data_IF_135473574342
#
_entry.id   IF_135473574342
#
_cell.length_a   1.000
_cell.length_b   1.000
_cell.length_c   1.000
_cell.angle_alpha   90.00
_cell.angle_beta   90.00
_cell.angle_gamma   90.00
#
_symmetry.space_group_name_H-M   'P 1'
#
loop_
_entity.id
_entity.type
_entity.pdbx_description
1 polymer ?
#
# COMPACT_ATOMS: atom_id res chain seq x y z
N UNK A 1 -33.01 11.80 7.57
CA UNK A 1 -32.83 10.70 8.44
C UNK A 1 -33.60 10.13 9.65
N UNK A 2 -34.90 10.80 9.79
CA UNK A 2 -35.96 10.24 10.37
C UNK A 2 -36.42 8.98 9.67
N UNK A 3 -36.62 9.40 8.05
CA UNK A 3 -37.55 8.15 7.51
C UNK A 3 -36.41 7.37 7.21
N UNK A 4 -34.87 7.06 7.62
CA UNK A 4 -33.74 6.04 7.27
C UNK A 4 -33.95 5.07 8.73
N UNK A 5 -33.92 5.84 9.99
CA UNK A 5 -34.15 4.77 11.04
C UNK A 5 -35.53 4.55 11.53
N UNK A 6 -36.49 5.26 11.01
CA UNK A 6 -38.04 4.52 10.41
C UNK A 6 -37.68 3.11 9.79
N UNK A 7 -36.85 3.37 8.48
CA UNK A 7 -36.84 1.86 7.61
C UNK A 7 -36.10 1.06 8.57
N UNK A 8 -34.99 1.03 9.52
CA UNK A 8 -34.75 0.21 10.28
C UNK A 8 -35.53 -0.56 11.27
N UNK A 9 -35.92 -0.18 11.94
CA UNK A 9 -37.13 -0.56 12.69
C UNK A 9 -38.54 -0.56 12.29
N UNK A 10 -38.78 -0.43 11.30
CA UNK A 10 -40.04 -1.23 10.74
C UNK A 10 -40.74 -2.17 11.08
N UNK A 11 -39.99 -3.28 10.82
CA UNK A 11 -40.41 -4.99 10.72
C UNK A 11 -39.38 -5.94 12.38
N UNK A 12 -39.44 -6.11 12.97
CA UNK A 12 -39.80 -7.45 14.30
C UNK A 12 -37.90 -8.18 13.11
N UNK A 13 -37.27 -8.46 14.21
CA UNK A 13 -36.36 -9.28 13.61
C UNK A 13 -36.67 -10.83 14.27
N UNK A 14 -36.39 -11.65 13.13
CA UNK A 14 -37.15 -13.12 13.72
C UNK A 14 -35.78 -13.78 14.09
N UNK A 15 -36.22 -14.89 14.64
CA UNK A 15 -34.81 -15.76 15.91
C UNK A 15 -34.04 -16.24 14.52
N UNK A 16 -34.32 -16.81 13.41
CA UNK A 16 -32.92 -16.99 12.27
C UNK A 16 -32.07 -15.21 12.14
N UNK A 17 -32.66 -14.34 11.95
CA UNK A 17 -31.88 -13.21 11.54
C UNK A 17 -31.45 -12.58 12.82
N UNK A 18 -31.73 -12.78 14.10
CA UNK A 18 -30.77 -12.84 15.19
C UNK A 18 -29.41 -13.49 15.43
N UNK A 19 -29.77 -14.63 15.24
CA UNK A 19 -28.62 -15.88 15.13
C UNK A 19 -27.83 -15.11 14.27
N UNK A 20 -28.15 -15.01 13.38
CA UNK A 20 -26.90 -13.84 11.73
C UNK A 20 -26.44 -12.84 12.33
N UNK A 21 -27.32 -11.78 13.10
CA UNK A 21 -26.71 -10.24 13.61
C UNK A 21 -25.78 -10.99 14.68
N UNK A 22 -26.12 -12.18 15.59
CA UNK A 22 -25.50 -12.10 16.61
C UNK A 22 -23.81 -13.01 16.14
N UNK A 23 -24.10 -13.59 15.12
CA UNK A 23 -22.84 -14.11 14.37
C UNK A 23 -22.16 -13.33 13.75
N UNK A 24 -22.73 -12.19 13.19
CA UNK A 24 -22.01 -10.88 12.80
C UNK A 24 -21.13 -10.17 13.72
N UNK A 25 -21.68 -10.03 15.05
CA UNK A 25 -21.20 -9.07 15.83
C UNK A 25 -20.07 -9.77 16.58
N UNK A 26 -19.66 -11.01 16.50
CA UNK A 26 -18.27 -11.60 16.59
C UNK A 26 -17.52 -11.02 15.49
N UNK A 27 -17.93 -10.26 14.70
CA UNK A 27 -16.58 -9.67 13.28
C UNK A 27 -16.27 -8.22 13.81
N UNK A 28 -17.81 -8.18 14.79
CA UNK A 28 -17.54 -6.29 15.08
C UNK A 28 -16.58 -6.42 16.44
N UNK A 29 -16.66 -7.72 17.18
CA UNK A 29 -15.96 -7.13 18.32
C UNK A 29 -14.67 -7.91 17.88
N UNK A 30 -14.11 -8.22 17.47
CA UNK A 30 -12.96 -8.55 16.65
C UNK A 30 -12.03 -7.15 16.41
N UNK A 31 -13.16 -6.13 15.78
CA UNK A 31 -12.30 -4.83 15.04
C UNK A 31 -12.07 -3.70 16.52
N UNK A 32 -12.99 -3.87 17.85
CA UNK A 32 -13.09 -3.49 19.03
C UNK A 32 -11.88 -4.25 19.65
N UNK A 33 -11.41 -5.32 19.42
CA UNK A 33 -10.31 -6.22 20.56
C UNK A 33 -9.08 -5.73 19.44
N UNK A 34 -9.05 -5.39 17.96
CA UNK A 34 -7.89 -4.97 17.56
C UNK A 34 -7.52 -3.56 17.88
N UNK A 35 -8.23 -2.67 17.84
CA UNK A 35 -8.05 -1.60 18.17
C UNK A 35 -7.91 -1.02 19.42
N UNK A 36 -8.65 -1.69 20.60
CA UNK A 36 -8.23 -1.49 21.90
C UNK A 36 -6.76 -1.66 22.18
N UNK A 37 -6.31 -3.20 21.44
CA UNK A 37 -5.29 -3.43 21.91
C UNK A 37 -4.24 -3.02 21.25
N UNK A 38 -4.14 -2.96 20.05
CA UNK A 38 -3.35 -2.20 19.53
C UNK A 38 -3.03 -0.90 19.19
N UNK A 39 -4.20 -0.26 19.18
CA UNK A 39 -3.92 1.32 19.13
C UNK A 39 -3.86 2.15 20.46
N UNK A 40 -4.46 1.31 21.39
CA UNK A 40 -5.36 1.60 22.65
C UNK A 40 -4.30 1.37 24.00
N UNK A 41 -3.25 0.44 23.50
CA UNK A 41 -2.45 -0.46 24.34
C UNK A 41 -3.04 -0.96 25.83
N UNK A 42 -5.32 -1.16 25.73
CA UNK A 42 -5.70 -1.63 26.86
C UNK A 42 -5.40 -3.24 26.89
N UNK A 43 -5.18 -3.71 28.32
CA UNK A 43 -5.01 -5.28 28.51
C UNK A 43 -5.88 -5.98 27.87
N UNK A 44 -5.51 -7.16 27.67
CA UNK A 44 -5.83 -7.77 26.77
C UNK A 44 -6.92 -8.59 26.81
N UNK A 45 -7.14 -8.95 27.90
CA UNK A 45 -8.27 -9.53 28.88
C UNK A 45 -9.45 -8.54 29.11
N UNK A 46 -9.13 -7.49 28.96
CA UNK A 46 -10.19 -6.55 28.95
C UNK A 46 -10.82 -6.24 27.48
N UNK A 47 -9.98 -6.34 26.21
CA UNK A 47 -10.17 -6.20 25.01
C UNK A 47 -10.81 -7.58 24.55
N UNK A 48 -10.35 -7.93 25.52
CA UNK A 48 -11.98 -9.85 25.24
C UNK A 48 -12.80 -9.38 25.24
N UNK A 49 -13.49 -8.80 26.04
CA UNK A 49 -14.63 -8.57 26.41
C UNK A 49 -15.81 -8.24 25.33
N UNK A 50 -15.35 -7.58 24.70
CA UNK A 50 -15.85 -7.35 23.45
C UNK A 50 -16.76 -8.59 22.76
N UNK A 51 -15.79 -9.45 22.62
CA UNK A 51 -16.61 -11.14 22.25
C UNK A 51 -17.88 -11.51 22.71
N UNK A 52 -18.11 -11.04 24.14
CA UNK A 52 -19.12 -11.30 25.19
C UNK A 52 -20.38 -10.05 25.14
N UNK A 53 -19.88 -8.57 25.23
CA UNK A 53 -20.45 -7.28 25.27
C UNK A 53 -20.88 -7.12 23.64
N UNK A 54 -20.68 -7.13 22.73
CA UNK A 54 -21.07 -6.94 21.47
C UNK A 54 -22.64 -7.55 21.19
N UNK A 55 -22.14 -9.34 21.40
CA UNK A 55 -23.48 -10.02 21.26
C UNK A 55 -24.60 -9.86 21.92
N UNK A 56 -24.15 -9.76 23.54
CA UNK A 56 -24.79 -9.38 24.36
C UNK A 56 -25.94 -7.95 24.28
N UNK A 57 -24.80 -7.29 23.98
CA UNK A 57 -26.00 -5.85 23.69
C UNK A 57 -26.97 -6.14 22.54
N UNK A 58 -26.80 -6.73 21.42
CA UNK A 58 -27.60 -7.54 20.52
C UNK A 58 -29.06 -7.91 21.13
N UNK A 59 -28.56 -8.89 21.90
CA UNK A 59 -29.76 -9.87 22.53
C UNK A 59 -30.12 -9.40 23.64
N UNK A 60 -29.89 -8.36 24.23
CA UNK A 60 -30.34 -7.79 25.21
C UNK A 60 -31.96 -6.97 24.46
N UNK A 61 -31.69 -6.01 23.64
CA UNK A 61 -31.73 -5.24 22.64
C UNK A 61 -33.01 -5.97 22.34
N UNK A 62 -32.71 -7.00 21.28
CA UNK A 62 -33.93 -7.96 20.91
C UNK A 62 -34.95 -8.62 21.52
N UNK A 63 -34.65 -8.59 23.33
CA UNK A 63 -35.42 -9.31 24.36
C UNK A 63 -36.55 -7.95 24.47
N UNK A 64 -35.81 -6.69 24.85
CA UNK A 64 -36.65 -5.55 25.03
C UNK A 64 -37.63 -5.33 24.00
N UNK A 65 -36.70 -5.41 22.80
CA UNK A 65 -37.44 -4.78 21.68
C UNK A 65 -36.86 -5.19 20.53
N UNK A 66 -37.64 -6.24 19.47
CA UNK A 66 -37.02 -6.78 18.55
C UNK A 66 -36.73 -5.84 17.21
N UNK A 67 -37.60 -5.07 17.45
CA UNK A 67 -37.25 -3.78 16.08
C UNK A 67 -36.47 -3.11 15.95
N UNK A 68 -35.58 -2.93 17.12
CA UNK A 68 -34.54 -2.09 17.64
C UNK A 68 -32.62 -2.90 17.09
N UNK A 69 -32.99 -4.44 17.21
CA UNK A 69 -32.15 -5.60 17.29
C UNK A 69 -31.13 -5.11 15.87
N UNK A 70 -31.39 -4.71 14.24
CA UNK A 70 -30.81 -4.21 13.24
C UNK A 70 -30.17 -3.04 13.83
N UNK A 71 -30.61 -1.88 14.66
CA UNK A 71 -30.18 -0.45 14.51
C UNK A 71 -29.03 -0.78 15.82
N UNK A 72 -28.93 -1.54 16.34
CA UNK A 72 -27.89 -2.27 17.25
C UNK A 72 -26.91 -2.19 16.74
N UNK A 73 -27.05 -3.20 15.84
CA UNK A 73 -25.80 -3.53 15.03
C UNK A 73 -24.91 -2.26 14.12
N UNK A 74 -25.33 -1.51 13.73
CA UNK A 74 -24.95 0.25 12.97
C UNK A 74 -24.95 0.67 14.08
N UNK A 75 -25.28 0.33 14.89
CA UNK A 75 -24.65 1.53 16.45
C UNK A 75 -22.88 1.00 16.55
N UNK A 76 -23.08 -0.11 16.91
CA UNK A 76 -21.89 -1.33 17.15
C UNK A 76 -20.85 -1.28 16.02
N UNK A 77 -21.20 -1.27 14.73
CA UNK A 77 -20.52 -0.67 13.39
C UNK A 77 -19.94 0.83 13.32
N UNK A 78 -20.34 1.51 14.20
CA UNK A 78 -20.31 2.91 13.99
C UNK A 78 -19.21 3.25 15.19
N UNK A 79 -19.34 2.39 16.34
CA UNK A 79 -18.25 2.73 17.66
C UNK A 79 -16.76 2.16 17.30
N UNK A 80 -16.90 1.43 16.47
CA UNK A 80 -15.74 0.69 15.76
C UNK A 80 -14.67 2.04 15.22
N UNK A 81 -15.00 2.73 14.28
CA UNK A 81 -14.68 4.05 13.75
C UNK A 81 -14.07 5.04 14.46
N UNK A 82 -15.25 5.53 15.65
CA UNK A 82 -15.25 6.52 16.65
C UNK A 82 -13.73 5.74 17.41
N UNK A 83 -14.14 4.82 17.92
CA UNK A 83 -12.55 4.21 18.58
C UNK A 83 -11.12 4.32 17.69
N UNK A 84 -11.72 3.86 16.71
CA UNK A 84 -10.48 3.57 15.48
C UNK A 84 -9.79 4.97 15.46
N UNK A 85 -10.36 6.20 15.53
CA UNK A 85 -10.37 8.02 15.49
C UNK A 85 -9.56 8.18 16.71
N UNK A 86 -10.45 7.80 18.00
CA UNK A 86 -9.46 7.95 19.15
C UNK A 86 -8.17 7.04 19.07
N UNK A 87 -8.20 6.13 18.99
CA UNK A 87 -7.09 5.31 19.17
C UNK A 87 -5.77 5.77 18.14
N UNK A 88 -6.07 5.97 17.18
CA UNK A 88 -5.21 7.25 16.38
C UNK A 88 -4.53 8.71 17.09
N UNK A 89 -5.63 9.38 17.15
CA UNK A 89 -5.12 10.32 17.65
C UNK A 89 -4.39 10.26 19.64
N UNK A 90 -4.58 9.17 20.35
CA UNK A 90 -4.02 8.72 21.49
C UNK A 90 -2.61 8.35 21.22
N UNK A 91 -2.78 7.04 19.91
CA UNK A 91 -1.77 6.75 19.82
C UNK A 91 -0.24 7.75 19.22
N UNK A 92 -0.54 8.68 18.82
CA UNK A 92 0.34 10.07 17.96
C UNK A 92 0.38 10.97 18.76
N UNK A 93 -0.09 11.69 19.90
CA UNK A 93 0.27 12.17 21.08
C UNK A 93 1.07 11.54 22.33
N UNK A 94 1.18 9.99 22.05
CA UNK A 94 1.61 9.08 23.00
C UNK A 94 2.93 9.05 22.71
N UNK A 95 4.29 10.28 23.31
CA UNK A 95 5.48 10.25 22.86
C UNK A 95 5.79 8.71 23.35
N UNK A 96 6.05 7.84 22.44
CA UNK A 96 6.79 6.35 22.82
C UNK A 96 8.20 6.66 23.34
N UNK A 97 8.27 6.43 24.82
CA UNK A 97 9.56 6.31 25.32
C UNK A 97 10.24 4.93 25.25
N UNK A 98 10.02 4.38 24.42
CA UNK A 98 10.82 2.87 23.85
C UNK A 98 12.49 3.03 24.09
N UNK A 99 13.05 2.31 24.26
CA UNK A 99 14.27 1.91 24.61
C UNK A 99 15.39 2.37 23.03
N UNK A 100 14.22 2.40 22.34
CA UNK A 100 15.13 2.61 20.69
C UNK A 100 15.29 4.08 20.66
N UNK A 101 14.23 4.83 21.38
CA UNK A 101 14.42 6.22 20.89
C UNK A 101 15.89 7.06 22.04
N UNK A 102 16.01 6.50 22.87
CA UNK A 102 16.99 6.45 24.13
C UNK A 102 18.41 5.91 23.40
N UNK A 103 18.55 4.77 22.91
CA UNK A 103 19.70 4.13 22.16
C UNK A 103 20.48 4.84 20.99
N UNK A 104 18.84 5.16 19.87
CA UNK A 104 19.07 6.05 18.97
C UNK A 104 19.39 7.54 18.85
N UNK A 105 19.07 8.22 20.48
CA UNK A 105 19.63 9.34 20.36
C UNK A 105 21.13 9.64 21.53
N UNK A 106 21.46 8.78 21.51
CA UNK A 106 22.88 8.59 22.48
C UNK A 106 23.80 7.85 20.67
N UNK A 107 23.68 7.22 20.03
CA UNK A 107 24.03 7.07 18.93
C UNK A 107 24.09 8.33 18.10
N UNK A 108 23.02 9.27 17.75
CA UNK A 108 22.89 10.04 17.09
C UNK A 108 23.73 11.09 17.80
N UNK A 109 23.68 11.57 19.08
CA UNK A 109 24.99 12.84 19.60
C UNK A 109 26.40 12.39 19.78
N UNK A 110 26.61 10.99 19.85
CA UNK A 110 28.06 10.82 19.50
C UNK A 110 28.44 10.95 18.10
N UNK A 111 27.87 10.95 17.12
CA UNK A 111 27.78 11.01 15.42
C UNK A 111 27.29 11.74 15.07
N UNK A 112 27.14 12.80 15.66
CA UNK A 112 26.23 13.79 15.29
C UNK A 112 25.36 14.34 14.56
N UNK A 113 24.34 12.96 14.48
CA UNK A 113 23.57 12.66 13.13
C UNK A 113 21.46 13.38 13.49
N UNK A 114 21.28 14.19 12.51
CA UNK A 114 19.95 14.66 12.61
C UNK A 114 18.93 13.63 12.61
N UNK A 115 17.77 13.59 13.19
CA UNK A 115 16.40 12.76 13.54
C UNK A 115 16.01 12.67 12.69
N UNK A 116 15.04 11.56 12.21
CA UNK A 116 14.34 11.49 11.34
C UNK A 116 12.89 12.23 11.61
N UNK A 117 12.26 12.78 10.38
CA UNK A 117 10.86 13.05 10.59
C UNK A 117 9.79 12.03 10.44
N UNK A 118 8.79 12.91 11.91
CA UNK A 118 7.42 11.54 12.00
C UNK A 118 6.75 11.37 10.88
N UNK A 119 6.71 12.25 9.18
CA UNK A 119 6.04 12.11 8.80
C UNK A 119 5.60 10.38 7.32
N UNK A 120 6.52 9.69 8.28
CA UNK A 120 6.64 8.27 8.03
C UNK A 120 5.08 7.74 8.03
N UNK A 121 5.07 7.58 9.90
CA UNK A 121 3.61 7.28 10.59
C UNK A 121 2.30 7.77 9.69
N UNK A 122 2.24 9.29 9.92
CA UNK A 122 1.36 9.92 8.88
C UNK A 122 0.98 9.24 7.29
N UNK A 123 1.98 9.00 6.77
CA UNK A 123 1.80 8.58 5.37
C UNK A 123 1.19 6.85 5.71
N UNK A 124 1.26 5.84 6.21
CA UNK A 124 1.05 5.00 6.60
C UNK A 124 -0.38 5.04 7.26
N UNK A 125 -0.69 5.46 7.64
CA UNK A 125 -2.06 5.92 8.14
C UNK A 125 -2.70 6.68 7.16
N UNK A 126 -2.32 7.78 6.41
CA UNK A 126 -3.41 8.13 4.97
C UNK A 126 -3.61 6.87 4.57
N UNK A 127 -2.39 5.89 3.85
CA UNK A 127 -3.04 5.20 2.95
C UNK A 127 -4.07 3.90 3.51
N UNK A 128 -3.59 3.65 4.86
CA UNK A 128 -4.90 2.61 5.30
C UNK A 128 -6.31 2.84 5.27
N UNK A 129 -6.35 4.65 5.30
CA UNK A 129 -7.69 5.09 5.76
C UNK A 129 -8.06 5.26 3.96
N UNK A 130 -7.56 5.51 3.27
CA UNK A 130 -7.47 5.50 1.66
C UNK A 130 -8.14 4.16 1.29
N UNK A 131 -6.99 3.00 1.55
CA UNK A 131 -7.77 1.89 1.32
C UNK A 131 -8.63 1.08 1.67
N UNK A 132 -9.50 1.29 3.21
CA UNK A 132 -10.56 1.30 3.56
C UNK A 132 -11.81 1.79 2.79
N UNK A 133 -12.03 3.31 2.53
CA UNK A 133 -12.67 4.09 1.65
C UNK A 133 -12.62 3.71 0.44
N UNK A 134 -11.84 3.39 -0.31
CA UNK A 134 -12.11 2.91 -1.61
C UNK A 134 -12.27 1.21 -1.62
N UNK A 135 -11.92 -0.13 -0.42
CA UNK A 135 -12.43 -0.84 -0.60
C UNK A 135 -14.06 -0.78 -0.33
N UNK A 136 -14.38 0.07 0.63
CA UNK A 136 -15.67 -0.02 0.69
C UNK A 136 -16.41 0.37 -0.31
N UNK A 137 -15.96 1.32 -0.73
CA UNK A 137 -17.09 2.00 -2.26
C UNK A 137 -16.91 1.01 -3.50
N UNK A 138 -15.80 -0.04 -3.32
CA UNK A 138 -16.18 -1.10 -4.27
C UNK A 138 -16.89 -2.11 -4.05
N UNK A 139 -16.60 -2.53 -2.86
CA UNK A 139 -18.11 -3.45 -2.39
C UNK A 139 -19.60 -2.80 -2.86
N UNK A 140 -19.57 -1.30 -2.04
CA UNK A 140 -21.01 -0.99 -2.72
C UNK A 140 -21.14 -1.08 -4.20
N UNK A 141 -20.31 -0.86 -5.10
CA UNK A 141 -20.23 -0.65 -6.33
C UNK A 141 -20.52 -1.86 -7.32
N UNK A 142 -19.80 -3.58 -6.69
CA UNK A 142 -19.32 -4.47 -7.54
C UNK A 142 -19.89 -5.31 -6.75
N UNK A 143 -20.65 -5.60 -5.88
CA UNK A 143 -21.28 -6.80 -4.68
C UNK A 143 -20.29 -7.53 -4.57
N UNK A 144 -20.25 -9.16 -4.39
CA UNK A 144 -19.29 -9.86 -4.05
C UNK A 144 -17.80 -10.38 -4.88
N UNK A 145 -18.58 -9.65 -6.62
CA UNK A 145 -17.71 -9.74 -7.48
C UNK A 145 -16.11 -8.42 -7.61
N UNK A 146 -17.06 -7.42 -6.71
CA UNK A 146 -16.03 -6.40 -6.34
C UNK A 146 -14.59 -6.99 -4.82
N UNK A 147 -15.03 -7.77 -4.50
CA UNK A 147 -14.20 -8.57 -3.63
C UNK A 147 -12.86 -8.88 -4.46
N UNK A 148 -12.88 -10.18 -5.23
CA UNK A 148 -11.80 -10.37 -6.45
C UNK A 148 -11.32 -9.09 -6.88
N UNK A 149 -12.22 -8.20 -7.74
CA UNK A 149 -11.17 -6.79 -8.16
C UNK A 149 -10.33 -6.50 -7.32
N UNK A 150 -10.44 -5.93 -5.83
CA UNK A 150 -9.95 -5.49 -5.46
C UNK A 150 -8.84 -6.45 -4.77
N UNK A 151 -8.77 -7.30 -4.42
CA UNK A 151 -7.67 -8.29 -4.39
C UNK A 151 -6.54 -8.29 -5.65
N UNK A 152 -7.16 -8.90 -6.91
CA UNK A 152 -6.36 -8.76 -8.06
C UNK A 152 -5.58 -6.74 -8.33
N UNK A 153 -6.50 -6.17 -7.78
CA UNK A 153 -5.81 -4.52 -7.86
C UNK A 153 -4.25 -4.17 -6.60
N UNK A 154 -4.72 -5.34 -5.66
CA UNK A 154 -3.68 -5.11 -4.90
C UNK A 154 -2.21 -6.21 -4.88
N UNK A 155 -3.09 -7.20 -5.74
CA UNK A 155 -1.26 -7.76 -6.06
C UNK A 155 -0.65 -7.46 -7.10
N UNK A 156 -1.48 -6.71 -8.33
CA UNK A 156 -0.88 -6.11 -9.68
C UNK A 156 -0.01 -4.92 -8.51
N UNK A 157 -0.83 -4.24 -7.70
CA UNK A 157 0.09 -2.92 -7.18
C UNK A 157 1.45 -3.43 -6.34
N UNK A 158 1.28 -4.73 -5.27
CA UNK A 158 2.36 -5.34 -4.93
C UNK A 158 3.23 -5.65 -5.68
N UNK A 159 3.18 -6.69 -7.09
CA UNK A 159 4.21 -6.86 -8.08
C UNK A 159 5.20 -5.26 -8.71
N UNK A 160 3.75 -4.27 -8.80
CA UNK A 160 4.76 -2.88 -9.18
C UNK A 160 5.21 -1.87 -8.33
N UNK A 161 5.16 -2.54 -6.81
CA UNK A 161 5.86 -2.44 -5.90
C UNK A 161 7.22 -2.06 -5.94
N UNK A 162 7.67 -0.87 -5.73
CA UNK A 162 9.16 -0.60 -6.35
C UNK A 162 10.11 -0.16 -5.04
N UNK A 163 11.46 -0.81 -4.97
CA UNK A 163 11.98 -0.82 -3.76
C UNK A 163 12.81 0.58 -3.67
N UNK A 164 13.34 0.83 -2.26
CA UNK A 164 13.53 1.83 -1.23
C UNK A 164 14.88 2.73 -2.18
N UNK A 165 15.25 2.26 -2.92
CA UNK A 165 17.03 2.86 -3.36
C UNK A 165 16.64 3.52 -4.44
N UNK A 166 15.20 4.04 -5.22
CA UNK A 166 15.11 4.03 -6.39
C UNK A 166 16.11 5.46 -6.76
N UNK A 167 16.40 6.24 -5.93
CA UNK A 167 16.97 7.49 -6.40
C UNK A 167 18.14 7.86 -6.84
N UNK A 168 18.88 7.31 -6.05
CA UNK A 168 20.20 6.59 -6.21
C UNK A 168 20.24 6.13 -7.65
N UNK A 169 19.94 4.97 -7.87
CA UNK A 169 19.94 4.20 -8.71
C UNK A 169 18.94 4.62 -10.32
N UNK A 170 17.55 5.68 -10.20
CA UNK A 170 17.12 6.45 -11.71
C UNK A 170 18.29 6.84 -11.56
N UNK A 171 18.66 7.82 -10.59
CA UNK A 171 20.21 9.24 -11.19
C UNK A 171 20.99 8.20 -12.19
N UNK A 172 21.80 7.52 -11.34
CA UNK A 172 22.97 6.18 -11.80
C UNK A 172 22.69 5.95 -13.30
N UNK A 173 21.88 5.04 -13.70
CA UNK A 173 21.06 4.42 -14.54
C UNK A 173 21.13 5.47 -16.12
N UNK A 174 20.86 6.93 -15.81
CA UNK A 174 20.68 8.14 -16.51
C UNK A 174 21.87 9.40 -16.73
N UNK A 175 23.48 8.43 -15.86
CA UNK A 175 24.30 9.80 -15.85
C UNK A 175 25.07 8.83 -16.40
N UNK A 176 26.17 9.20 -18.16
CA UNK A 176 27.77 8.46 -18.02
C UNK A 176 28.48 8.58 -17.15
N UNK A 177 29.17 7.35 -17.02
CA UNK A 177 30.74 7.26 -16.18
C UNK A 177 31.48 8.62 -16.38
N UNK A 178 31.91 9.57 -15.78
CA UNK A 178 33.04 9.99 -16.11
C UNK A 178 34.42 10.27 -15.66
N UNK A 179 35.24 10.73 -16.19
CA UNK A 179 36.80 10.71 -15.47
C UNK A 179 36.73 11.72 -15.09
N UNK A 180 37.66 11.94 -13.54
CA UNK A 180 37.75 13.13 -13.21
C UNK A 180 38.40 13.61 -13.38
N UNK A 181 39.33 13.88 -14.32
CA UNK A 181 40.10 14.78 -14.88
C UNK A 181 39.34 15.76 -15.60
N UNK A 182 38.10 15.20 -16.17
CA UNK A 182 37.22 15.97 -17.55
C UNK A 182 35.98 15.95 -16.84
N UNK A 183 35.74 15.82 -15.47
CA UNK A 183 34.10 15.66 -14.59
C UNK A 183 33.48 17.05 -14.53
N UNK A 184 32.42 17.11 -15.36
CA UNK A 184 31.51 18.32 -15.61
C UNK A 184 30.95 18.81 -14.54
N UNK A 185 30.40 20.09 -13.62
CA UNK A 185 30.01 20.59 -12.93
C UNK A 185 28.56 20.21 -12.88
N UNK A 186 28.35 19.34 -11.60
CA UNK A 186 26.90 19.13 -11.43
C UNK A 186 26.66 18.14 -11.18
N UNK A 187 25.42 17.29 -11.72
CA UNK A 187 25.59 16.14 -11.04
C UNK A 187 26.33 14.46 -11.81
N UNK A 188 27.23 14.06 -11.08
CA UNK A 188 28.13 13.35 -12.26
C UNK A 188 28.16 11.83 -11.58
N UNK A 189 28.37 10.91 -12.50
CA UNK A 189 28.65 9.29 -11.74
C UNK A 189 30.57 9.10 -12.10
N UNK A 190 30.75 8.72 -10.91
CA UNK A 190 32.31 8.66 -10.59
C UNK A 190 32.64 7.02 -10.58
N UNK A 191 33.51 6.45 -11.38
CA UNK A 191 34.73 5.39 -10.51
C UNK A 191 36.00 5.45 -10.53
N UNK A 192 36.24 4.76 -9.30
CA UNK A 192 37.59 5.27 -9.08
C UNK A 192 38.22 4.21 -7.53
N UNK A 193 39.50 4.37 -6.99
CA UNK A 193 39.65 3.79 -5.35
C UNK A 193 39.58 5.13 -4.94
N UNK A 194 39.17 4.71 -3.31
CA UNK A 194 38.97 5.53 -2.64
C UNK A 194 40.44 5.24 -1.84
N UNK A 195 40.83 6.34 -1.15
CA UNK A 195 41.81 6.88 -0.80
C UNK A 195 41.57 7.84 1.10
N UNK A 196 42.18 7.06 2.34
CA UNK A 196 41.39 7.20 3.24
C UNK A 196 42.75 8.87 3.71
N UNK A 197 41.35 9.96 3.88
CA UNK A 197 42.44 11.60 4.37
C UNK A 197 42.18 11.59 5.79
N UNK A 198 41.64 10.87 6.66
CA UNK A 198 41.16 10.59 8.66
C UNK A 198 40.75 9.07 8.00
N UNK A 199 41.10 8.62 9.38
CA UNK A 199 40.08 7.08 9.97
C UNK A 199 39.20 7.66 10.97
N UNK A 200 38.16 6.54 10.01
CA UNK A 200 36.56 6.53 11.06
C UNK A 200 36.84 5.39 11.96
N UNK A 201 36.40 5.09 13.10
CA UNK A 201 36.51 4.10 13.89
C UNK A 201 35.15 3.50 13.91
N UNK A 202 34.98 2.01 13.11
CA UNK A 202 33.86 1.32 13.10
C UNK A 202 33.15 0.86 14.56
N UNK A 203 31.83 1.24 14.47
CA UNK A 203 30.88 0.57 15.71
C UNK A 203 31.52 -0.72 16.65
N UNK A 204 31.34 -1.71 15.14
CA UNK A 204 31.83 -3.38 15.75
C UNK A 204 33.51 -3.62 15.42
N UNK A 205 34.24 -4.00 16.56
CA UNK A 205 35.84 -4.64 16.53
C UNK A 205 36.38 -3.18 15.95
N UNK A 206 35.80 -2.13 16.24
CA UNK A 206 36.53 -0.68 16.04
C UNK A 206 38.03 -0.79 15.16
N UNK A 207 37.37 -1.01 13.69
CA UNK A 207 38.10 -1.48 12.68
C UNK A 207 38.36 0.53 12.24
N UNK A 208 39.24 0.95 11.40
CA UNK A 208 40.06 1.84 11.27
C UNK A 208 39.56 1.82 9.22
N UNK A 209 38.15 2.82 8.89
CA UNK A 209 37.63 3.02 7.74
C UNK A 209 37.48 4.07 7.39
N UNK A 210 36.74 4.74 6.21
CA UNK A 210 36.89 5.92 5.75
C UNK A 210 35.32 6.26 6.41
N UNK A 211 34.39 5.22 6.31
CA UNK A 211 33.07 5.13 6.74
C UNK A 211 32.29 4.13 6.53
N UNK A 212 31.43 4.06 7.96
CA UNK A 212 30.57 2.65 8.09
C UNK A 212 28.94 3.18 8.01
N UNK A 213 28.24 1.81 7.62
CA UNK A 213 26.60 2.23 7.91
C UNK A 213 26.14 0.87 8.82
N UNK A 214 25.49 1.56 10.14
CA UNK A 214 25.48 0.71 10.47
C UNK A 214 24.01 0.40 11.11
N UNK A 215 23.56 -0.94 11.14
CA UNK A 215 22.01 -0.91 11.47
C UNK A 215 22.24 -2.17 12.72
N UNK A 216 21.07 -1.64 13.40
CA UNK A 216 20.30 -2.34 14.62
C UNK A 216 18.34 -2.76 13.96
N UNK A 217 18.86 -4.26 14.14
CA UNK A 217 17.30 -5.00 13.75
C UNK A 217 16.64 -5.82 14.92
N UNK A 218 15.74 -5.38 15.17
CA UNK A 218 15.08 -6.51 16.39
C UNK A 218 14.49 -8.02 16.05
N UNK A 219 15.10 -8.73 16.22
CA UNK A 219 14.43 -10.18 15.97
C UNK A 219 13.03 -10.71 16.71
N UNK A 220 12.00 -10.77 15.63
CA UNK A 220 11.26 -11.38 16.46
C UNK A 220 10.41 -12.72 15.89
N UNK A 221 10.19 -13.96 16.73
CA UNK A 221 10.35 -15.38 15.74
C UNK A 221 8.83 -15.38 16.57
N UNK A 222 7.71 -15.96 15.31
CA UNK A 222 6.52 -16.45 15.32
C UNK A 222 6.70 -17.66 16.22
N UNK A 223 5.47 -17.96 16.72
CA UNK A 223 4.89 -19.47 17.10
C UNK A 223 5.34 -20.48 15.98
N UNK A 224 5.37 -20.26 14.91
CA UNK A 224 6.05 -21.16 13.81
C UNK A 224 7.59 -21.22 13.49
N UNK A 225 8.27 -20.51 14.35
CA UNK A 225 9.52 -20.30 14.21
C UNK A 225 10.01 -20.00 13.13
N UNK A 226 9.35 -19.14 12.35
CA UNK A 226 9.63 -18.19 11.35
C UNK A 226 10.46 -16.62 12.62
N UNK A 227 11.65 -16.19 11.53
CA UNK A 227 12.02 -15.06 12.36
C UNK A 227 12.00 -13.85 11.26
N UNK A 228 11.54 -12.70 11.74
CA UNK A 228 11.09 -11.53 11.12
C UNK A 228 12.02 -10.11 11.81
N UNK A 229 12.77 -9.54 10.83
CA UNK A 229 13.46 -8.58 11.27
C UNK A 229 13.18 -7.26 11.27
N UNK A 230 13.02 -6.27 12.54
CA UNK A 230 12.73 -4.65 12.08
C UNK A 230 13.37 -4.07 12.05
N UNK A 231 13.79 -3.24 11.74
CA UNK A 231 14.94 -2.26 11.74
C UNK A 231 14.37 -1.00 12.82
N UNK A 232 15.55 -0.58 13.84
CA UNK A 232 15.49 0.07 14.38
C UNK A 232 16.63 1.50 14.26
N UNK A 233 17.08 1.24 13.57
CA UNK A 233 18.52 1.98 13.69
C UNK A 233 19.05 1.64 12.21
N UNK A 234 19.12 2.78 11.15
CA UNK A 234 20.15 2.43 10.25
C UNK A 234 20.56 3.90 9.98
N UNK A 235 22.13 3.71 10.11
CA UNK A 235 22.79 5.00 9.80
C UNK A 235 24.11 4.78 9.46
N UNK A 236 23.99 5.73 8.68
CA UNK A 236 25.63 6.37 7.56
C UNK A 236 26.44 7.36 8.08
N UNK A 237 27.68 7.33 8.04
CA UNK A 237 28.75 7.58 8.93
C UNK A 237 30.13 7.93 7.92
N UNK A 238 30.62 9.22 7.24
CA UNK A 238 31.87 9.01 6.51
C UNK A 238 32.45 10.53 6.37
N UNK A 239 33.71 10.41 6.98
CA UNK A 239 34.42 11.19 6.78
C UNK A 239 34.89 11.42 5.59
N UNK A 240 35.68 12.62 4.85
CA UNK A 240 36.38 13.13 3.68
C UNK A 240 37.40 12.07 3.51
N UNK A 241 37.10 12.17 2.51
CA UNK A 241 37.94 10.92 1.28
C UNK A 241 38.45 11.47 0.02
N UNK A 242 39.83 10.58 -0.65
CA UNK A 242 40.04 11.13 -1.99
C UNK A 242 39.55 9.97 -2.87
N UNK A 243 38.94 10.22 -3.75
CA UNK A 243 38.41 9.07 -5.27
C UNK A 243 39.41 9.43 -6.05
N UNK A 244 40.05 8.54 -6.84
CA UNK A 244 41.51 8.62 -7.49
C UNK A 244 40.88 7.80 -8.40
N UNK A 245 41.10 8.01 -9.85
CA UNK A 245 40.66 7.34 -11.11
C UNK A 245 42.37 7.06 -11.98
N UNK A 246 42.02 6.90 -13.45
CA UNK A 246 43.01 6.80 -14.15
C UNK A 246 43.87 8.39 -14.39
N UNK A 247 42.95 9.22 -14.66
CA UNK A 247 43.01 9.93 -14.88
C UNK A 247 43.55 11.31 -13.94
N UNK A 248 42.95 11.62 -12.48
CA UNK A 248 43.31 12.29 -11.60
C UNK A 248 42.90 11.73 -10.46
N UNK A 249 42.64 12.51 -9.59
CA UNK A 249 41.68 12.73 -7.67
C UNK A 249 41.26 13.66 -7.90
N UNK A 250 40.61 13.28 -6.76
CA UNK A 250 38.94 14.61 -6.76
C UNK A 250 38.43 13.85 -5.09
N UNK A 251 38.24 15.58 -4.38
CA UNK A 251 38.17 15.55 -3.09
C UNK A 251 36.26 15.07 -2.49
N UNK A 252 35.89 13.96 -1.99
CA UNK A 252 35.03 13.64 -1.82
C UNK A 252 34.57 14.30 -0.22
N UNK A 253 33.30 15.21 0.10
CA UNK A 253 32.74 15.10 0.95
C UNK A 253 31.99 14.29 1.99
N UNK A 254 32.19 13.36 2.83
CA UNK A 254 31.69 12.61 3.25
C UNK A 254 30.31 12.84 3.86
N UNK A 255 30.38 13.90 4.37
CA UNK A 255 28.19 14.20 4.47
C UNK A 255 27.59 14.11 3.88
N UNK A 256 26.33 13.40 4.59
CA UNK A 256 25.23 12.64 4.12
C UNK A 256 25.44 12.05 2.52
N UNK A 257 26.61 11.30 2.69
CA UNK A 257 26.68 10.26 1.71
C UNK A 257 26.11 8.88 2.03
N UNK A 258 25.15 8.02 1.03
CA UNK A 258 24.69 6.90 1.31
C UNK A 258 25.20 5.72 0.58
N UNK A 259 25.39 4.70 1.37
CA UNK A 259 26.00 3.47 1.18
C UNK A 259 25.19 2.63 0.56
N UNK A 260 25.28 2.11 -0.76
CA UNK A 260 24.87 1.43 -1.54
C UNK A 260 25.29 -0.48 -1.76
N UNK A 261 24.86 -1.13 -1.23
CA UNK A 261 25.00 -2.21 -1.49
C UNK A 261 26.38 -3.03 -0.77
N UNK A 262 27.00 -1.85 -0.38
CA UNK A 262 28.84 -1.90 0.38
C UNK A 262 28.70 -3.82 0.63
N UNK A 263 29.90 -4.46 1.09
CA UNK A 263 29.91 -5.77 1.49
C UNK A 263 29.46 -5.57 2.83
N UNK A 264 29.09 -6.75 3.94
CA UNK A 264 28.94 -6.76 5.05
C UNK A 264 29.93 -7.34 5.81
N UNK A 265 29.90 -6.23 6.47
CA UNK A 265 31.90 -6.67 7.31
C UNK A 265 31.54 -7.43 8.41
N UNK A 266 30.82 -7.16 9.10
CA UNK A 266 30.83 -8.00 10.49
C UNK A 266 29.49 -7.81 10.89
N UNK A 267 28.87 -9.25 11.40
CA UNK A 267 27.35 -9.20 11.96
C UNK A 267 27.63 -10.02 13.68
N UNK A 268 26.48 -9.93 14.60
CA UNK A 268 26.56 -10.27 15.56
C UNK A 268 25.22 -10.25 16.10
N UNK A 269 24.52 -11.00 17.32
CA UNK A 269 23.23 -11.31 17.80
C UNK A 269 23.43 -11.43 19.27
N UNK A 270 22.54 -10.10 20.07
CA UNK A 270 22.25 -10.18 21.26
C UNK A 270 21.27 -9.25 21.55
N UNK A 271 20.75 -9.89 22.54
CA UNK A 271 19.17 -9.47 23.56
C UNK A 271 17.96 -9.80 22.47
N UNK A 272 18.08 -10.72 21.69
CA UNK A 272 16.55 -10.61 20.48
C UNK A 272 17.44 -9.54 19.67
N UNK A 273 18.47 -8.86 19.28
CA UNK A 273 18.85 -7.85 18.16
C UNK A 273 20.05 -8.38 17.47
N UNK A 274 19.99 -7.80 16.15
CA UNK A 274 20.87 -7.99 15.41
C UNK A 274 21.42 -6.89 14.64
N UNK A 275 23.01 -6.77 14.93
CA UNK A 275 23.65 -5.72 15.14
C UNK A 275 24.34 -5.94 13.50
N UNK A 276 24.30 -5.34 12.16
CA UNK A 276 25.39 -5.07 11.12
C UNK A 276 25.86 -4.34 10.83
N UNK A 277 27.21 -4.08 10.11
CA UNK A 277 27.97 -3.26 9.95
C UNK A 277 28.44 -3.33 8.46
N UNK A 278 28.61 -1.89 7.41
CA UNK A 278 28.84 -2.02 6.29
C UNK A 278 30.33 -0.99 6.34
N UNK A 279 31.56 -1.14 5.52
CA UNK A 279 32.42 -0.95 5.96
C UNK A 279 33.03 -0.20 4.51
N UNK A 280 33.47 1.36 4.05
CA UNK A 280 33.80 1.91 2.92
C UNK A 280 35.37 1.72 3.54
N UNK A 281 36.33 1.01 2.72
CA UNK A 281 37.85 0.66 3.21
C UNK A 281 38.72 1.62 2.05
N UNK A 282 39.49 1.85 2.94
CA UNK A 282 40.82 2.10 1.76
C UNK A 282 41.08 1.53 1.18
N UNK A 283 41.19 1.92 -0.37
CA UNK A 283 41.51 1.19 -1.50
C UNK A 283 40.26 0.54 -2.33
N UNK A 284 39.22 0.74 -1.60
CA UNK A 284 38.39 -0.63 -2.33
C UNK A 284 38.12 0.73 -3.74
N UNK A 285 37.38 -0.20 -4.71
CA UNK A 285 36.88 0.75 -5.89
C UNK A 285 35.78 0.62 -5.61
N UNK A 286 35.12 1.70 -6.06
CA UNK A 286 33.44 2.19 -5.83
C UNK A 286 32.94 3.06 -7.22
N UNK A 287 31.56 3.03 -7.54
CA UNK A 287 30.89 3.71 -8.15
C UNK A 287 30.07 4.89 -7.26
N UNK A 288 30.26 6.39 -7.02
CA UNK A 288 29.84 7.16 -6.82
C UNK A 288 28.99 8.14 -7.54
N UNK A 289 27.99 8.54 -6.93
CA UNK A 289 27.09 9.60 -7.59
C UNK A 289 27.15 10.77 -6.85
N UNK A 290 27.34 11.95 -7.51
CA UNK A 290 27.19 13.14 -6.35
C UNK A 290 27.30 14.48 -7.11
N UNK A 291 26.57 15.47 -6.56
CA UNK A 291 27.12 16.60 -7.33
C UNK A 291 28.56 17.43 -7.17
N UNK A 292 29.66 17.46 -8.61
CA UNK A 292 30.64 17.99 -8.70
C UNK A 292 30.61 19.68 -8.70
N UNK A 293 31.11 19.89 -7.30
CA UNK A 293 31.47 21.92 -7.30
C UNK A 293 32.32 22.43 -6.97
N UNK A 294 32.61 23.43 -7.40
CA UNK A 294 34.15 24.11 -6.74
C UNK A 294 34.26 24.75 -5.27
N UNK A 295 35.20 24.31 -4.62
CA UNK A 295 35.30 24.57 -3.20
C UNK A 295 36.92 24.89 -3.59
N UNK A 296 37.06 26.53 -2.97
CA UNK A 296 38.06 27.12 -3.22
C UNK A 296 38.94 27.10 -4.30
N UNK A 297 38.11 27.26 -5.51
CA UNK A 297 38.45 26.73 -6.85
C UNK A 297 39.23 25.38 -7.19
N UNK A 298 38.79 24.58 -6.42
CA UNK A 298 39.23 22.80 -6.80
C UNK A 298 37.79 22.12 -7.17
N UNK A 299 37.89 21.03 -7.87
CA UNK A 299 36.56 20.19 -7.83
C UNK A 299 36.38 19.36 -7.34
N UNK A 300 34.65 19.76 -6.17
CA UNK A 300 34.79 18.48 -4.69
C UNK A 300 33.58 17.80 -5.65
N UNK A 301 33.36 16.66 -4.50
CA UNK A 301 32.01 16.13 -4.90
C UNK A 301 31.34 15.99 -3.69
N UNK A 302 30.33 16.10 -3.52
CA UNK A 302 29.41 16.69 -2.40
C UNK A 302 28.26 16.33 -2.56
N UNK A 303 27.00 16.19 -1.55
CA UNK A 303 25.21 15.86 -1.83
C UNK A 303 24.94 17.22 -2.34
N UNK A 304 23.73 16.26 -3.22
CA UNK A 304 23.26 17.68 -4.20
C UNK A 304 21.85 17.68 -3.38
N UNK A 305 21.26 18.69 -3.25
CA UNK A 305 20.58 19.29 -2.62
C UNK A 305 19.11 19.41 -3.22
N UNK A 306 19.53 19.69 -4.70
CA UNK A 306 18.79 19.49 -5.86
C UNK A 306 17.78 18.18 -6.18
N UNK A 307 18.91 17.25 -6.53
CA UNK A 307 18.12 16.00 -6.62
C UNK A 307 18.10 14.61 -4.86
N UNK A 308 18.38 15.00 -4.50
CA UNK A 308 18.68 14.69 -3.19
C UNK A 308 19.33 13.38 -3.23
N UNK A 309 20.08 13.39 -4.22
CA UNK A 309 20.69 11.80 -4.31
C UNK A 309 22.89 12.36 -4.11
N UNK A 310 23.09 11.30 -3.40
CA UNK A 310 24.83 11.20 -2.77
C UNK A 310 24.91 9.74 -2.51
N UNK A 311 25.94 9.15 -3.39
CA UNK A 311 25.79 7.79 -2.75
C UNK A 311 27.12 7.11 -3.14
N UNK A 312 27.61 6.20 -2.71
CA UNK A 312 28.62 5.24 -2.86
C UNK A 312 28.35 3.77 -2.70
N UNK A 313 28.49 2.90 -3.74
CA UNK A 313 27.99 1.52 -4.13
C UNK A 313 29.26 0.96 -4.49
N UNK A 314 28.90 -0.60 -4.52
CA UNK A 314 30.10 -1.78 -5.21
C UNK A 314 29.74 -1.79 -6.96
N UNK A 315 30.56 -1.66 -7.29
CA UNK A 315 30.44 -1.98 -8.37
C UNK A 315 29.57 -2.73 -9.51
N UNK A 316 30.22 -4.01 -9.16
CA UNK A 316 29.48 -5.67 -9.44
C UNK A 316 28.17 -5.51 -9.15
N UNK A 317 27.70 -5.28 -7.87
CA UNK A 317 26.07 -5.64 -7.74
C UNK A 317 25.61 -3.66 -8.47
N UNK A 318 25.99 -3.09 -8.73
CA UNK A 318 25.11 -1.87 -9.60
C UNK A 318 25.05 -2.42 -10.49
N UNK A 319 26.01 -2.73 -11.26
CA UNK A 319 26.24 -3.69 -12.83
C UNK A 319 24.92 -4.80 -13.08
N UNK A 320 25.27 -5.65 -12.00
CA UNK A 320 24.12 -6.43 -11.95
C UNK A 320 22.72 -6.28 -11.93
N UNK A 321 22.73 -5.50 -11.09
CA UNK A 321 21.20 -4.92 -10.82
C UNK A 321 20.62 -4.12 -12.57
N UNK A 322 21.64 -3.08 -12.91
CA UNK A 322 21.11 -2.61 -14.03
C UNK A 322 20.85 -3.37 -14.95
N UNK A 323 21.14 -5.04 -15.15
CA UNK A 323 21.49 -5.22 -16.12
C UNK A 323 20.26 -6.56 -16.05
N UNK A 324 19.86 -6.81 -14.40
CA UNK A 324 18.80 -8.19 -14.10
C UNK A 324 17.72 -6.35 -14.26
N UNK A 325 17.32 -5.30 -13.98
CA UNK A 325 15.85 -4.95 -13.82
C UNK A 325 15.25 -4.84 -15.02
N UNK A 326 16.01 -4.43 -16.22
CA UNK A 326 15.40 -4.45 -17.48
C UNK A 326 14.15 -5.39 -17.57
N UNK A 327 14.86 -6.61 -17.57
CA UNK A 327 13.88 -8.21 -17.70
C UNK A 327 12.81 -7.54 -16.12
N UNK A 328 13.19 -7.72 -15.35
CA UNK A 328 12.21 -8.04 -14.35
C UNK A 328 11.52 -6.78 -14.41
N UNK A 329 11.73 -5.98 -14.90
CA UNK A 329 10.58 -4.45 -15.25
C UNK A 329 9.54 -5.64 -16.36
N UNK A 330 10.06 -6.14 -17.46
CA UNK A 330 9.23 -6.92 -18.42
C UNK A 330 8.03 -7.90 -17.68
N UNK A 331 9.22 -8.76 -17.02
CA UNK A 331 8.69 -9.86 -16.18
C UNK A 331 7.22 -9.46 -15.58
N UNK A 332 7.77 -8.46 -15.01
CA UNK A 332 6.57 -7.63 -13.57
C UNK A 332 5.46 -7.01 -14.82
N UNK A 333 5.70 -6.39 -15.91
CA UNK A 333 4.44 -6.27 -16.85
C UNK A 333 4.14 -7.05 -17.49
N UNK A 334 4.05 -8.24 -18.16
CA UNK A 334 3.60 -9.28 -18.45
C UNK A 334 2.46 -10.08 -17.36
N UNK A 335 3.35 -9.84 -16.32
CA UNK A 335 2.35 -10.71 -15.14
C UNK A 335 1.23 -9.82 -15.10
N UNK A 336 1.32 -8.30 -14.48
CA UNK A 336 0.23 -7.66 -14.28
C UNK A 336 -0.61 -7.58 -15.76
N UNK A 337 -0.20 -7.32 -16.84
CA UNK A 337 -1.40 -7.97 -18.20
C UNK A 337 -2.08 -9.26 -17.66
N UNK A 338 -1.59 -10.18 -17.58
CA UNK A 338 -1.91 -11.66 -17.61
C UNK A 338 -2.96 -11.61 -16.18
N UNK A 339 -2.22 -10.63 -14.90
CA UNK A 339 -3.61 -10.62 -14.06
C UNK A 339 -4.78 -10.05 -14.38
N UNK A 340 -5.18 -9.06 -15.14
CA UNK A 340 -5.75 -8.07 -15.62
C UNK A 340 -6.70 -9.12 -16.82
N UNK A 341 -5.81 -10.05 -17.74
CA UNK A 341 -6.75 -10.92 -17.91
C UNK A 341 -7.52 -12.06 -17.37
N UNK A 342 -7.08 -11.96 -16.57
CA UNK A 342 -7.66 -13.31 -15.39
C UNK A 342 -8.76 -12.85 -14.95
N UNK A 343 -8.81 -11.32 -14.27
CA UNK A 343 -9.79 -11.02 -13.82
C UNK A 343 -11.03 -10.56 -15.10
N UNK A 344 -10.72 -9.90 -16.18
CA UNK A 344 -11.48 -10.13 -17.15
C UNK A 344 -12.54 -11.63 -17.14
N UNK A 345 -11.60 -12.38 -17.78
CA UNK A 345 -12.26 -13.72 -17.61
C UNK A 345 -12.66 -14.26 -16.29
N UNK A 346 -12.92 -14.28 -15.11
CA UNK A 346 -13.34 -14.60 -14.16
C UNK A 346 -14.73 -13.29 -13.46
N UNK A 347 -14.86 -12.50 -14.20
CA UNK A 347 -16.04 -11.20 -14.50
C UNK A 347 -16.75 -11.43 -15.56
N UNK A 348 -16.36 -12.21 -16.26
CA UNK A 348 -17.08 -12.12 -17.21
C UNK A 348 -17.90 -13.68 -17.13
N UNK A 349 -19.68 -13.62 -17.12
CA UNK A 349 -20.03 -14.54 -16.65
C UNK A 349 -20.49 -15.76 -18.49
N UNK A 350 -20.12 -17.02 -18.33
CA UNK A 350 -19.70 -17.82 -18.93
C UNK A 350 -20.59 -18.82 -18.62
N UNK A 351 -21.56 -19.41 -19.88
CA UNK A 351 -22.62 -20.23 -19.89
C UNK A 351 -22.34 -20.97 -20.21
N UNK A 352 -22.45 -22.63 -20.57
CA UNK A 352 -22.60 -23.62 -21.06
C UNK A 352 -24.16 -24.29 -21.35
N UNK A 353 -24.35 -23.69 -23.02
CA UNK A 353 -25.84 -24.21 -23.52
C UNK A 353 -25.63 -25.64 -24.65
N UNK A 354 -25.11 -26.88 -23.54
CA UNK A 354 -25.00 -27.92 -24.61
C UNK A 354 -23.18 -28.02 -24.94
N UNK A 355 -23.14 -28.10 -26.12
CA UNK A 355 -21.74 -27.89 -27.02
C UNK A 355 -21.21 -26.23 -27.54
N UNK A 356 -22.61 -25.85 -26.93
CA UNK A 356 -22.27 -23.58 -27.67
C UNK A 356 -21.48 -23.24 -26.32
N UNK A 357 -20.59 -22.85 -26.07
CA UNK A 357 -20.27 -21.42 -25.02
C UNK A 357 -21.13 -20.14 -25.27
N UNK A 358 -21.79 -19.88 -24.37
CA UNK A 358 -22.42 -18.34 -24.39
C UNK A 358 -22.08 -17.40 -23.62
N UNK A 359 -21.10 -16.50 -23.72
CA UNK A 359 -20.49 -15.34 -23.41
C UNK A 359 -21.80 -13.93 -23.02
N UNK A 360 -22.00 -14.21 -22.22
CA UNK A 360 -23.03 -12.76 -22.10
C UNK A 360 -22.26 -11.90 -21.52
N UNK A 361 -23.05 -10.45 -22.26
CA UNK A 361 -22.38 -9.12 -21.58
C UNK A 361 -22.71 -9.26 -19.72
N UNK A 362 -21.19 -8.99 -19.76
CA UNK A 362 -21.40 -8.55 -17.66
C UNK A 362 -22.32 -7.80 -17.88
N UNK A 363 -23.43 -7.77 -16.83
CA UNK A 363 -24.44 -7.08 -17.02
C UNK A 363 -23.91 -5.77 -16.10
N UNK A 364 -23.81 -4.88 -16.30
CA UNK A 364 -23.14 -3.51 -16.23
C UNK A 364 -24.22 -2.63 -16.27
N UNK A 365 -25.93 -3.15 -16.08
CA UNK A 365 -26.48 -2.06 -16.33
C UNK A 365 -27.27 -1.48 -14.74
N UNK A 366 -25.97 -1.22 -14.21
CA UNK A 366 -26.37 -0.51 -12.89
C UNK A 366 -25.87 1.11 -12.93
N UNK A 367 -26.32 1.71 -14.00
CA UNK A 367 -26.04 3.05 -14.58
C UNK A 367 -26.99 3.62 -14.90
N UNK A 368 -28.35 3.18 -15.47
CA UNK A 368 -29.72 3.29 -15.26
C UNK A 368 -30.15 3.54 -14.15
N UNK A 369 -30.43 4.79 -14.01
CA UNK A 369 -31.56 5.34 -13.00
C UNK A 369 -32.77 4.66 -13.60
N UNK A 370 -33.54 4.06 -12.71
CA UNK A 370 -35.19 4.05 -13.16
C UNK A 370 -35.76 4.74 -13.65
N UNK A 371 -35.77 5.58 -14.68
CA UNK A 371 -36.75 6.17 -15.50
C UNK A 371 -38.18 5.75 -14.66
N UNK A 372 -38.98 6.63 -14.26
CA UNK A 372 -40.48 6.45 -13.50
C UNK A 372 -41.32 5.82 -15.13
N UNK A 373 -42.04 4.68 -14.87
CA UNK A 373 -42.91 3.97 -15.70
C UNK A 373 -43.77 5.56 -16.59
N UNK A 374 -43.51 5.52 -17.69
CA UNK A 374 -44.21 6.10 -18.28
C UNK A 374 -45.94 5.23 -18.47
N UNK A 375 -46.71 5.50 -17.91
CA UNK A 375 -48.23 4.79 -18.12
C UNK A 375 -48.12 5.44 -19.13
N UNK A 376 -48.12 3.79 -20.21
CA UNK A 376 -48.87 3.76 -21.77
C UNK A 376 -50.48 4.07 -21.72
N UNK A 377 -50.63 5.05 -21.90
CA UNK A 377 -51.88 5.46 -21.99
C UNK A 377 -52.43 4.78 -23.24
N UNK A 378 -53.63 3.77 -23.17
CA UNK A 378 -54.31 2.75 -23.82
C UNK A 378 -54.78 3.45 -24.96
N UNK A 379 -54.18 4.41 -26.31
CA UNK A 379 -55.50 4.60 -27.70
C UNK A 379 -56.23 3.68 -28.27
N UNK A 380 -57.42 3.26 -28.03
CA UNK A 380 -57.71 2.22 -28.87
C UNK A 380 -58.14 2.60 -30.37
N UNK A 381 -56.92 2.43 -31.50
CA UNK A 381 -57.47 2.33 -32.76
C UNK A 381 -58.39 1.27 -33.29
N UNK A 382 -59.64 1.64 -33.55
CA UNK A 382 -60.28 0.07 -34.01
C UNK A 382 -60.05 0.31 -35.68
N UNK A 383 -59.96 -0.32 -36.23
CA UNK A 383 -59.52 -0.82 -37.07
C UNK A 383 -60.68 -2.16 -37.53
N UNK A 384 -61.82 -2.02 -38.25
CA UNK A 384 -62.23 -3.01 -38.76
C UNK A 384 -61.57 -3.37 -39.82
N UNK A 385 -61.49 -4.98 -39.68
CA UNK A 385 -60.91 -6.28 -40.98
C UNK A 385 -62.59 -6.64 -41.00
N UNK A 386 -63.63 -6.78 -42.14
CA UNK A 386 -64.89 -7.66 -42.20
C UNK A 386 -63.98 -8.49 -43.02
N UNK A 387 -63.97 -9.74 -43.19
CA UNK A 387 -64.38 -10.80 -43.93
C UNK A 387 -65.13 -11.73 -43.38
N UNK A 388 -66.17 -11.76 -43.87
CA UNK A 388 -67.57 -12.59 -44.05
C UNK A 388 -67.85 -13.17 -45.03
N UNK A 389 -67.65 -13.53 -45.89
CA UNK A 389 -68.87 -14.01 -47.11
C UNK A 389 -69.74 -14.92 -46.95
N UNK A 390 -70.77 -14.32 -47.22
CA UNK A 390 -72.37 -15.10 -46.99
C UNK A 390 -73.10 -14.60 -48.45
N UNK A 391 -73.09 -15.96 -49.06
CA UNK A 391 -74.55 -16.30 -50.33
C UNK A 391 -74.90 -14.95 -51.10
N UNK A 392 -75.04 -15.26 -52.42
CA UNK A 392 -75.20 -15.72 -53.28
C UNK A 392 -76.96 -15.55 -53.30
N UNK A 393 -77.91 -14.48 -53.58
CA UNK A 393 -78.45 -15.17 -54.53
C UNK A 393 -79.91 -14.12 -54.98
N UNK A 394 -79.93 -13.53 -56.20
CA UNK A 394 -81.17 -13.18 -56.98
C UNK A 394 -82.16 -12.03 -56.52
N UNK A 395 -82.53 -11.67 -58.20
CA UNK A 395 -83.53 -10.99 -58.15
C UNK A 395 -84.08 -9.34 -57.20
N UNK A 396 -83.87 -8.51 -58.33
CA UNK A 396 -84.99 -6.89 -59.16
C UNK A 396 -86.28 -7.26 -58.40
N UNK A 397 -87.14 -6.28 -58.44
CA UNK A 397 -86.79 -4.97 -58.67
C UNK A 397 -88.16 -4.23 -58.12
N UNK A 398 -87.80 -2.89 -57.84
CA UNK A 398 -88.89 -2.01 -57.97
C UNK A 398 -89.78 -1.54 -56.68
N UNK A 399 -89.65 -0.32 -56.18
CA UNK A 399 -90.61 0.60 -55.86
C UNK A 399 -89.44 1.64 -54.84
N UNK A 400 -89.44 3.00 -55.78
CA UNK A 400 -90.31 4.45 -55.61
C UNK A 400 -90.72 4.83 -54.28
N UNK A 401 -90.29 6.00 -54.06
CA UNK A 401 -90.96 7.07 -53.47
C UNK A 401 -90.84 7.34 -51.53
N UNK A 402 -91.46 8.20 -51.06
CA UNK A 402 -91.47 9.72 -51.30
C UNK A 402 -90.24 10.39 -50.25
#
# INVERSE_FOLDING_TARGET
MSEFIASLTSEEVPLPMLIFLLAFSVGIALFHYIISSALLRVNNKLALAFFVVDPAIIYIVWLINSHYAFLSLIILSLSVFLLGIIGIIVSSLRKDESTDYVSNRSFNEKYNIKPKSNSRKAKELLFTIVFFLFGGLSLYFFGQGGIILVFIAIFVAAIMASTNNKRFLKTQASLPTSKIRSVAMGLAELQGKCHQIKPSISPIGSKNCIGFRYTIEDESTDKDGKTSYTTRLDRTVCEDFTLTDDTGSILVKGANISFLWLEEDQQYYDNNQRFTQYLLKDKKEVLLVGNVSLEDNKPIVAYDDYNKTFGVGDIDKINLYNDSVPLLNQAKAYAAVFAILMAIIIVTPMSMDGRKLVITKPNFSFFKTKKPKEEKFKIEVINHSSDDDEHVDEATPVESGE
#
